data_IF_851187941223
#
_entry.id   IF_851187941223
#
_cell.length_a   1.000
_cell.length_b   1.000
_cell.length_c   1.000
_cell.angle_alpha   90.00
_cell.angle_beta   90.00
_cell.angle_gamma   90.00
#
_symmetry.space_group_name_H-M   'P 1'
#
loop_
_entity.id
_entity.type
_entity.pdbx_description
1 polymer ?
#
# COMPACT_ATOMS: atom_id res chain seq x y z
N UNK A 1 11.25 7.02 15.67
CA UNK A 1 11.80 5.11 16.05
C UNK A 1 12.14 4.26 14.62
N UNK A 2 12.40 3.14 15.05
CA UNK A 2 12.78 2.41 13.27
C UNK A 2 11.61 2.28 13.24
N UNK A 3 11.30 1.75 11.88
CA UNK A 3 10.15 0.96 11.56
C UNK A 3 10.45 -0.39 11.48
N UNK A 4 9.59 -0.81 12.42
CA UNK A 4 9.72 -2.62 12.29
C UNK A 4 8.26 -3.44 12.22
N UNK A 5 8.05 -3.91 10.99
CA UNK A 5 7.23 -5.18 10.53
C UNK A 5 6.54 -5.14 11.46
N UNK A 6 6.51 -5.88 12.99
CA UNK A 6 6.14 -5.91 13.93
C UNK A 6 5.02 -5.20 14.38
N UNK A 7 5.51 -3.73 14.46
CA UNK A 7 4.44 -2.97 15.28
C UNK A 7 3.26 -2.60 14.08
N UNK A 8 3.54 -3.00 12.92
CA UNK A 8 2.57 -2.93 11.74
C UNK A 8 1.45 -4.13 12.14
N UNK A 9 1.72 -5.06 12.31
CA UNK A 9 1.46 -6.28 12.68
C UNK A 9 0.45 -5.67 13.87
N UNK A 10 0.71 -5.39 15.01
CA UNK A 10 0.12 -5.22 16.26
C UNK A 10 -0.92 -4.07 16.00
N UNK A 11 -0.27 -2.99 15.53
CA UNK A 11 -1.60 -1.66 14.53
C UNK A 11 -2.42 -2.17 13.61
N UNK A 12 -2.54 -3.09 13.30
CA UNK A 12 -3.11 -3.73 12.54
C UNK A 12 -4.14 -4.39 12.73
N UNK A 13 -3.60 -5.19 13.92
CA UNK A 13 -4.37 -6.36 14.70
C UNK A 13 -5.85 -5.23 15.50
N UNK A 14 -4.60 -4.58 15.79
CA UNK A 14 -5.24 -3.66 17.35
C UNK A 14 -6.70 -2.35 16.14
N UNK A 15 -6.43 -2.56 14.76
CA UNK A 15 -7.37 -1.42 14.30
C UNK A 15 -8.45 -2.46 14.08
N UNK A 16 -8.23 -3.91 13.10
CA UNK A 16 -9.05 -4.22 12.20
C UNK A 16 -9.55 -5.49 12.62
N UNK A 17 -8.50 -5.81 13.94
CA UNK A 17 -9.24 -7.72 14.29
C UNK A 17 -10.38 -8.21 14.68
N UNK A 18 -11.60 -6.91 15.70
CA UNK A 18 -12.19 -6.99 15.94
C UNK A 18 -13.56 -7.28 15.01
N UNK A 19 -13.30 -6.23 14.48
CA UNK A 19 -14.46 -5.60 13.35
C UNK A 19 -14.21 -6.62 11.76
N UNK A 20 -13.17 -6.62 11.27
CA UNK A 20 -12.77 -7.56 10.21
C UNK A 20 -12.49 -8.86 10.53
N UNK A 21 -12.24 -9.41 11.24
CA UNK A 21 -11.47 -10.64 11.37
C UNK A 21 -10.46 -11.21 10.78
N UNK A 22 -9.44 -10.28 10.65
CA UNK A 22 -8.24 -10.00 9.41
C UNK A 22 -7.12 -9.91 10.03
N UNK A 23 -6.00 -10.78 10.24
CA UNK A 23 -4.60 -10.29 10.84
C UNK A 23 -3.75 -10.54 9.35
N UNK A 24 -2.68 -9.26 9.70
CA UNK A 24 -1.18 -9.38 9.13
C UNK A 24 -0.36 -10.12 9.08
N UNK A 25 0.25 -10.95 8.67
CA UNK A 25 1.24 -11.87 8.53
C UNK A 25 2.32 -11.93 8.32
N UNK A 26 3.36 -11.68 9.00
CA UNK A 26 4.89 -12.31 7.91
C UNK A 26 4.73 -13.71 7.23
N UNK A 27 4.76 -13.61 5.93
CA UNK A 27 5.11 -15.00 5.12
C UNK A 27 6.26 -15.11 4.65
N UNK A 28 6.50 -15.77 3.70
CA UNK A 28 7.90 -16.17 3.17
C UNK A 28 7.67 -14.88 1.64
N UNK A 29 7.84 -15.88 0.45
CA UNK A 29 8.62 -15.45 -0.90
C UNK A 29 6.89 -14.69 -1.80
N UNK A 30 5.55 -15.24 -1.57
CA UNK A 30 4.79 -14.71 -2.01
C UNK A 30 3.64 -14.18 -1.37
N UNK A 31 3.71 -12.78 -1.24
CA UNK A 31 2.36 -12.15 -0.63
C UNK A 31 1.16 -13.06 -1.36
N UNK A 32 0.07 -13.05 -0.70
CA UNK A 32 -1.21 -13.88 -0.50
C UNK A 32 -2.20 -13.12 0.25
N UNK A 33 -3.59 -13.06 0.29
CA UNK A 33 -4.93 -12.95 1.13
C UNK A 33 -5.35 -13.95 1.07
N UNK A 34 -5.65 -14.84 2.24
CA UNK A 34 -6.22 -15.83 2.27
C UNK A 34 -7.69 -16.05 3.18
N UNK A 35 -8.96 -16.04 2.97
CA UNK A 35 -9.94 -15.77 3.28
C UNK A 35 -10.33 -16.89 4.78
N UNK A 36 -10.92 -16.40 5.84
CA UNK A 36 -11.20 -17.46 6.78
C UNK A 36 -12.09 -18.46 6.15
N UNK A 37 -11.45 -19.84 6.69
CA UNK A 37 -12.03 -20.69 6.28
C UNK A 37 -11.78 -21.93 7.13
N UNK A 38 -11.65 -23.18 6.41
CA UNK A 38 -11.48 -24.57 7.34
C UNK A 38 -9.93 -24.59 7.88
N UNK A 39 -8.95 -24.25 7.10
CA UNK A 39 -7.55 -24.15 7.78
C UNK A 39 -7.57 -22.65 8.61
N UNK A 40 -8.10 -21.68 9.13
CA UNK A 40 -7.89 -20.60 9.61
C UNK A 40 -9.45 -19.93 9.71
N UNK A 41 -9.89 -19.46 11.28
CA UNK A 41 -11.26 -19.33 11.44
C UNK A 41 -10.57 -17.39 10.98
N UNK A 42 -10.07 -16.85 10.71
CA UNK A 42 -9.65 -15.44 10.65
C UNK A 42 -9.28 -15.22 8.92
N UNK A 43 -9.25 -13.92 8.44
CA UNK A 43 -8.82 -13.41 7.19
C UNK A 43 -7.42 -13.62 7.42
N UNK A 44 -6.45 -13.73 6.38
CA UNK A 44 -4.81 -13.56 6.83
C UNK A 44 -4.30 -12.78 5.15
N UNK A 45 -3.80 -11.74 5.66
CA UNK A 45 -3.28 -10.71 4.52
C UNK A 45 -1.39 -11.65 5.25
N UNK A 46 -1.10 -12.08 4.09
CA UNK A 46 0.44 -12.24 3.56
C UNK A 46 0.97 -11.69 3.71
N UNK A 47 1.87 -10.87 3.90
CA UNK A 47 3.15 -10.47 3.06
C UNK A 47 4.85 -10.70 3.12
N UNK A 48 5.63 -10.70 1.84
CA UNK A 48 6.55 -11.10 1.89
C UNK A 48 7.89 -11.01 2.64
N UNK A 49 8.51 -11.65 3.36
CA UNK A 49 10.01 -11.55 3.47
C UNK A 49 9.84 -10.78 5.17
N UNK A 50 8.81 -9.99 5.84
CA UNK A 50 9.02 -9.11 6.58
C UNK A 50 9.01 -7.82 6.19
N UNK A 51 9.47 -7.43 4.99
CA UNK A 51 9.77 -6.17 3.68
C UNK A 51 8.52 -5.48 4.71
N UNK A 52 8.62 -4.44 5.29
CA UNK A 52 7.65 -3.36 5.59
C UNK A 52 7.02 -2.43 4.50
N UNK A 53 7.43 -2.17 3.03
CA UNK A 53 6.89 -2.10 1.78
C UNK A 53 5.92 -3.09 1.74
N UNK A 54 6.22 -3.88 1.39
CA UNK A 54 5.29 -5.12 1.10
C UNK A 54 3.88 -5.55 2.21
N UNK A 55 4.51 -5.44 3.30
CA UNK A 55 3.03 -4.95 4.44
C UNK A 55 2.14 -3.80 3.91
N UNK A 56 2.43 -2.93 4.02
CA UNK A 56 2.03 -1.35 4.08
C UNK A 56 1.18 -1.41 1.99
N UNK A 57 1.90 -2.56 1.34
CA UNK A 57 1.26 -2.73 -0.40
C UNK A 57 0.14 -3.47 -0.33
N UNK A 58 0.13 -5.02 0.66
CA UNK A 58 -1.06 -5.61 0.82
C UNK A 58 -1.93 -4.90 2.22
N UNK A 59 -1.70 -4.03 2.49
CA UNK A 59 -2.30 -3.64 3.56
C UNK A 59 -3.37 -2.38 2.58
N UNK A 60 -2.75 -1.85 1.36
CA UNK A 60 -3.50 -1.09 0.51
C UNK A 60 -4.77 -1.85 -0.21
N UNK A 61 -4.23 -2.79 -0.85
CA UNK A 61 -4.98 -3.84 -1.59
C UNK A 61 -6.33 -4.30 -0.90
N UNK A 62 -5.64 -4.52 0.68
CA UNK A 62 -7.16 -4.67 1.30
C UNK A 62 -8.27 -4.07 1.59
N UNK A 63 -7.58 -2.92 2.02
CA UNK A 63 -8.22 -1.50 2.01
C UNK A 63 -9.23 -0.92 1.06
N UNK A 64 -8.56 -1.50 -0.05
CA UNK A 64 -9.59 -0.95 -1.51
C UNK A 64 -10.60 -2.15 -1.58
N UNK A 65 -10.45 -3.84 -1.11
CA UNK A 65 -11.04 -4.33 -1.70
C UNK A 65 -12.38 -4.50 -0.89
N UNK A 66 -13.60 -4.81 -1.98
CA UNK A 66 -14.58 -4.88 -1.21
C UNK A 66 -15.24 -6.40 -0.95
N UNK A 67 -16.66 -6.21 -0.29
CA UNK A 67 -16.80 -7.34 0.51
C UNK A 67 -16.91 -8.82 0.13
N UNK A 68 -16.82 -8.79 -1.11
CA UNK A 68 -17.46 -9.83 -2.21
C UNK A 68 -16.01 -10.07 -2.44
N UNK A 69 -15.13 -9.49 -2.78
CA UNK A 69 -13.55 -10.04 -2.73
C UNK A 69 -12.93 -10.55 -1.46
N UNK A 70 -13.19 -9.98 -0.69
CA UNK A 70 -12.61 -10.40 0.55
C UNK A 70 -12.71 -11.97 1.18
N UNK A 71 -13.60 -12.24 0.46
CA UNK A 71 -14.32 -13.69 0.59
C UNK A 71 -13.49 -14.59 -0.23
N UNK A 72 -12.70 -13.98 -1.42
CA UNK A 72 -11.76 -14.91 -2.22
C UNK A 72 -10.04 -14.93 -1.69
N UNK A 73 -9.60 -15.87 -2.17
CA UNK A 73 -7.81 -15.60 -2.08
C UNK A 73 -7.49 -15.21 -3.25
N UNK A 74 -6.84 -14.51 -2.53
CA UNK A 74 -6.19 -13.31 -3.47
C UNK A 74 -4.61 -13.00 -3.52
N UNK A 75 -3.77 -13.80 -4.78
CA UNK A 75 -2.16 -13.46 -4.68
C UNK A 75 -2.25 -11.43 -5.00
N UNK A 76 -3.35 -10.94 -4.88
CA UNK A 76 -2.94 -9.48 -5.56
C UNK A 76 -2.62 -9.14 -6.83
N UNK A 77 -2.96 -10.03 -8.13
CA UNK A 77 -2.36 -10.20 -9.57
C UNK A 77 -3.45 -11.00 -10.11
N UNK A 78 -4.32 -10.97 -10.50
CA UNK A 78 -4.82 -11.60 -12.25
C UNK A 78 -3.91 -11.60 -13.44
N UNK A 79 -3.02 -10.76 -13.53
CA UNK A 79 -1.97 -10.64 -14.81
C UNK A 79 -0.60 -11.42 -14.52
N UNK A 80 0.32 -11.02 -15.41
CA UNK A 80 1.25 -12.02 -15.18
C UNK A 80 2.29 -11.22 -14.67
N UNK A 81 3.56 -11.71 -13.43
CA UNK A 81 3.94 -10.78 -12.22
C UNK A 81 4.73 -10.26 -12.76
N UNK A 82 5.32 -11.08 -13.86
CA UNK A 82 6.75 -9.94 -14.65
C UNK A 82 6.55 -10.14 -16.24
N UNK A 83 7.63 -9.68 -16.86
CA UNK A 83 7.48 -10.01 -18.38
C UNK A 83 6.45 -9.30 -18.60
N UNK A 84 5.41 -8.42 -18.58
CA UNK A 84 4.57 -8.03 -19.09
C UNK A 84 4.88 -7.29 -20.23
N UNK A 85 4.02 -7.29 -20.96
CA UNK A 85 4.39 -6.49 -22.57
C UNK A 85 3.29 -4.89 -22.11
N UNK A 86 3.52 -4.24 -22.87
CA UNK A 86 2.88 -2.66 -22.91
C UNK A 86 1.54 -2.79 -22.61
N UNK A 87 0.88 -3.39 -23.12
CA UNK A 87 -0.74 -3.65 -23.01
C UNK A 87 -1.00 -4.29 -21.65
N UNK A 88 -0.23 -5.31 -21.15
CA UNK A 88 -0.46 -5.90 -20.21
C UNK A 88 0.32 -5.28 -18.85
N UNK A 89 1.03 -3.79 -18.87
CA UNK A 89 1.50 -3.36 -18.25
C UNK A 89 0.54 -1.92 -17.93
N UNK A 90 0.41 -1.39 -18.97
CA UNK A 90 -0.88 -0.51 -18.62
C UNK A 90 -2.20 -0.85 -17.95
N UNK A 91 -2.66 -2.27 -18.35
CA UNK A 91 -3.69 -2.73 -17.56
C UNK A 91 -3.09 -2.78 -15.76
N UNK A 92 -1.98 -3.11 -15.60
CA UNK A 92 -1.46 -3.25 -14.17
C UNK A 92 -1.06 -2.00 -13.55
N UNK A 93 -1.06 -0.81 -14.32
CA UNK A 93 -0.76 0.15 -13.51
C UNK A 93 -2.24 0.78 -13.67
N UNK A 94 -2.94 0.59 -14.15
CA UNK A 94 -4.74 0.94 -14.11
C UNK A 94 -5.51 0.53 -12.71
N UNK A 95 -4.94 -0.75 -11.97
CA UNK A 95 -5.30 -1.60 -11.26
C UNK A 95 -4.68 -0.84 -10.46
N UNK A 96 -3.08 -0.74 -10.14
CA UNK A 96 -2.39 -0.41 -8.80
C UNK A 96 -2.47 1.22 -8.77
N UNK A 97 -3.32 1.77 -9.44
CA UNK A 97 -2.87 3.50 -9.45
C UNK A 97 -3.90 3.89 -7.45
N UNK A 98 -5.00 3.13 -7.35
CA UNK A 98 -5.50 3.08 -5.69
C UNK A 98 -4.72 2.26 -4.66
N UNK A 99 -4.64 1.74 -5.19
CA UNK A 99 -3.22 0.60 -3.83
C UNK A 99 -2.11 1.58 -3.79
N UNK A 100 -1.41 1.87 -4.46
CA UNK A 100 -0.40 3.21 -4.40
C UNK A 100 -0.93 4.29 -4.04
N UNK A 101 -1.29 4.97 -4.28
CA UNK A 101 -1.86 5.96 -3.64
C UNK A 101 -2.09 6.24 -2.06
N UNK A 102 -2.75 5.07 -1.86
CA UNK A 102 -2.90 4.81 -0.58
C UNK A 102 -1.87 4.18 0.32
N UNK A 103 -0.97 3.40 -0.48
CA UNK A 103 0.49 3.36 0.04
C UNK A 103 1.12 4.29 0.39
N UNK A 104 1.21 5.52 -0.75
CA UNK A 104 1.95 6.17 -0.67
C UNK A 104 1.83 7.38 0.75
N UNK A 105 -0.23 7.39 0.91
CA UNK A 105 -0.39 7.44 2.55
C UNK A 105 0.34 6.90 3.58
N UNK A 106 0.38 6.25 3.52
CA UNK A 106 0.99 5.15 4.51
C UNK A 106 2.47 5.93 4.51
N UNK A 107 3.14 5.64 3.62
CA UNK A 107 4.64 5.95 4.08
C UNK A 107 4.91 7.40 4.36
N UNK A 108 3.71 8.37 3.76
CA UNK A 108 4.06 9.77 4.16
C UNK A 108 3.63 10.01 5.95
N UNK A 109 2.71 9.28 6.08
CA UNK A 109 2.50 8.94 7.84
C UNK A 109 3.26 8.76 8.91
N UNK A 110 4.04 7.76 8.46
CA UNK A 110 5.28 6.90 8.98
C UNK A 110 6.73 7.73 8.55
N UNK A 111 6.64 9.07 7.52
CA UNK A 111 8.04 9.74 7.10
C UNK A 111 8.97 8.54 6.53
N UNK A 112 8.71 8.24 5.71
CA UNK A 112 9.39 6.89 4.55
C UNK A 112 9.14 7.68 3.02
N UNK A 113 10.07 7.20 2.70
CA UNK A 113 10.32 7.54 1.10
C UNK A 113 9.45 6.65 0.24
N UNK A 114 8.18 7.47 -0.52
CA UNK A 114 7.65 6.27 -0.89
C UNK A 114 8.18 6.30 -2.99
N UNK A 115 7.99 5.41 -3.38
CA UNK A 115 8.60 5.24 -4.88
C UNK A 115 7.40 4.46 -5.23
N UNK A 116 6.63 5.11 -6.60
CA UNK A 116 6.03 3.77 -7.59
C UNK A 116 6.87 2.69 -7.58
N UNK A 117 5.84 1.50 -7.91
CA UNK A 117 6.48 0.20 -8.31
C UNK A 117 5.65 -0.31 -9.82
N UNK A 118 6.24 -0.20 -10.68
CA UNK A 118 5.89 -0.71 -12.19
C UNK A 118 6.15 -2.28 -12.01
N UNK A 119 6.50 -2.83 -11.09
CA UNK A 119 6.74 -4.31 -10.87
C UNK A 119 6.98 -4.63 -12.26
N UNK A 120 7.92 -4.70 -13.03
CA UNK A 120 8.00 -5.48 -14.58
C UNK A 120 9.71 -5.04 -14.82
N UNK A 121 10.59 -5.78 -14.25
CA UNK A 121 11.97 -5.88 -13.98
C UNK A 121 12.39 -6.42 -15.73
N UNK A 122 11.54 -7.24 -16.28
CA UNK A 122 12.03 -8.56 -17.50
C UNK A 122 11.24 -7.89 -18.82
N UNK A 123 10.21 -6.73 -18.51
CA UNK A 123 9.04 -6.55 -19.40
C UNK A 123 9.42 -5.36 -19.89
N UNK A 124 8.13 -5.00 -20.36
CA UNK A 124 8.01 -3.66 -20.82
C UNK A 124 7.97 -2.87 -20.04
N UNK A 125 9.38 -1.22 -20.30
CA UNK A 125 9.47 -0.38 -19.48
C UNK A 125 8.58 0.80 -19.90
N UNK A 126 7.56 1.19 -18.92
CA UNK A 126 6.73 2.03 -18.99
C UNK A 126 7.25 3.51 -18.76
N UNK A 127 6.88 4.82 -18.78
CA UNK A 127 7.27 5.82 -18.15
C UNK A 127 6.70 6.14 -16.61
N UNK A 128 7.48 5.69 -15.69
CA UNK A 128 7.88 5.83 -14.12
C UNK A 128 6.78 7.15 -14.10
N UNK A 129 7.08 8.28 -14.35
CA UNK A 129 6.98 9.33 -14.49
C UNK A 129 5.51 9.94 -14.77
N UNK A 130 4.62 9.26 -16.05
CA UNK A 130 3.42 9.45 -16.19
C UNK A 130 2.66 7.99 -15.02
N UNK A 131 2.84 7.26 -14.62
CA UNK A 131 2.55 6.63 -13.90
C UNK A 131 2.38 6.70 -12.47
N UNK A 132 3.38 7.84 -11.59
CA UNK A 132 3.45 8.18 -10.68
C UNK A 132 2.66 9.53 -10.90
N UNK A 133 2.56 10.35 -12.10
CA UNK A 133 1.38 11.19 -11.79
C UNK A 133 0.34 11.11 -11.51
N UNK A 134 -0.04 9.99 -12.03
CA UNK A 134 -2.03 9.12 -12.06
C UNK A 134 -1.69 8.70 -10.91
N UNK A 135 -0.64 8.68 -10.06
CA UNK A 135 -1.11 7.88 -8.52
C UNK A 135 -0.61 9.28 -7.42
N UNK A 136 -0.13 10.24 -7.86
CA UNK A 136 -0.43 11.25 -7.33
C UNK A 136 -1.83 12.26 -7.27
N UNK A 137 -2.26 12.26 -8.82
CA UNK A 137 -3.77 12.85 -9.15
C UNK A 137 -4.61 11.60 -8.15
N UNK A 138 -4.61 10.32 -8.23
CA UNK A 138 -5.83 9.69 -7.19
C UNK A 138 -5.18 10.29 -5.28
N UNK A 139 -3.88 10.50 -4.66
CA UNK A 139 -3.72 11.14 -3.77
C UNK A 139 -4.60 12.05 -3.64
N UNK A 140 -4.50 13.23 -4.46
CA UNK A 140 -4.83 14.36 -4.61
C UNK A 140 -6.71 14.33 -4.19
N UNK A 141 -7.10 13.49 -5.41
CA UNK A 141 -8.76 12.73 -4.71
C UNK A 141 -8.96 12.33 -3.57
N UNK A 142 -8.48 11.67 -3.11
CA UNK A 142 -8.38 11.18 -1.43
C UNK A 142 -8.43 12.32 -0.31
N UNK A 143 -7.37 13.05 -0.99
CA UNK A 143 -7.24 14.37 0.17
C UNK A 143 -8.35 15.47 0.08
N UNK A 144 -9.32 15.11 -0.97
CA UNK A 144 -10.49 16.13 -1.44
C UNK A 144 -11.76 15.42 -1.03
N UNK A 145 -12.09 14.08 -1.63
CA UNK A 145 -13.22 13.11 -1.58
C UNK A 145 -13.23 12.32 0.19
N UNK A 146 -12.14 12.51 0.82
CA UNK A 146 -11.80 10.87 1.25
C UNK A 146 -11.09 10.12 0.96
N UNK A 147 -10.36 9.31 2.02
CA UNK A 147 -9.63 7.57 1.78
C UNK A 147 -10.82 7.00 2.44
N UNK A 148 -10.80 5.41 1.38
CA UNK A 148 -11.66 4.75 1.66
C UNK A 148 -11.66 4.01 3.16
N UNK A 149 -12.28 3.75 3.76
CA UNK A 149 -12.82 3.48 5.53
C UNK A 149 -11.88 3.32 5.79
N UNK A 150 -11.21 2.26 5.47
CA UNK A 150 -10.28 1.60 6.17
C UNK A 150 -8.66 1.69 6.23
N UNK A 151 -8.69 2.63 4.64
CA UNK A 151 -7.39 3.76 4.69
C UNK A 151 -7.71 4.33 5.58
N UNK A 152 -8.48 5.31 5.76
CA UNK A 152 -8.19 6.18 6.40
C UNK A 152 -7.95 5.63 8.13
N UNK A 153 -8.85 4.91 9.01
CA UNK A 153 -8.34 3.98 10.28
C UNK A 153 -7.71 3.90 10.77
N UNK A 154 -6.74 3.07 9.15
CA UNK A 154 -5.30 2.80 9.61
C UNK A 154 -4.10 4.22 9.31
N UNK A 155 -4.55 5.48 8.47
CA UNK A 155 -3.89 6.43 8.84
C UNK A 155 -3.55 6.87 10.25
N UNK A 156 -4.65 6.84 10.27
CA UNK A 156 -5.48 7.44 11.72
C UNK A 156 -4.19 6.75 13.05
N UNK A 157 -4.37 5.20 13.08
CA UNK A 157 -3.89 4.39 13.78
C UNK A 157 -2.03 4.72 13.39
N UNK A 158 -1.80 4.58 12.29
CA UNK A 158 -0.49 4.95 12.22
C UNK A 158 -0.01 6.36 12.49
N UNK A 159 -0.87 7.25 12.74
CA UNK A 159 -0.76 8.91 12.65
C UNK A 159 -0.56 9.05 14.42
N UNK A 160 -1.19 8.70 15.23
CA UNK A 160 -1.16 8.65 16.61
C UNK A 160 -0.25 7.76 16.67
N UNK A 161 0.32 6.72 16.37
CA UNK A 161 1.74 5.57 16.82
C UNK A 161 3.16 6.49 16.72
N UNK A 162 3.22 7.15 15.54
CA UNK A 162 4.18 7.48 15.00
C UNK A 162 4.37 8.93 15.27
N UNK A 163 3.62 9.76 15.64
CA UNK A 163 3.13 10.92 16.46
C UNK A 163 3.14 12.39 15.27
N UNK A 164 2.31 11.60 13.88
CA UNK A 164 2.17 12.79 13.03
C UNK A 164 1.08 13.14 12.57
N UNK A 165 1.12 14.56 12.51
CA UNK A 165 -0.06 15.62 12.50
C UNK A 165 -0.81 15.32 11.47
N UNK A 166 -2.26 15.21 11.69
CA UNK A 166 -3.17 15.46 10.86
C UNK A 166 -4.06 16.35 10.24
N UNK A 167 -4.69 17.02 9.50
CA UNK A 167 -4.81 15.99 8.21
C UNK A 167 -3.56 16.19 7.35
N UNK A 168 -3.51 14.81 6.16
CA UNK A 168 -2.51 15.24 5.54
C UNK A 168 -3.13 16.30 4.54
N UNK A 169 -1.89 16.93 3.77
CA UNK A 169 -2.19 18.01 2.83
C UNK A 169 -0.95 17.47 1.47
N UNK A 170 -1.51 18.04 0.29
CA UNK A 170 -0.38 17.62 -1.14
C UNK A 170 0.80 18.30 -0.59
N UNK A 171 1.30 19.09 -0.22
CA UNK A 171 2.81 19.04 1.08
C UNK A 171 3.79 18.19 1.27
N UNK A 172 2.67 16.99 2.02
CA UNK A 172 3.22 15.99 2.13
C UNK A 172 3.69 14.63 1.19
N UNK A 173 2.96 14.75 0.47
CA UNK A 173 3.27 14.05 -1.14
C UNK A 173 4.31 14.89 -1.86
N UNK A 174 4.75 16.07 -2.31
CA UNK A 174 5.56 16.32 -3.01
C UNK A 174 7.15 16.38 -2.09
N UNK A 175 8.26 15.93 -2.53
CA UNK A 175 9.73 16.20 -2.68
C UNK A 175 9.86 17.50 -2.59
N UNK A 176 10.04 18.09 -1.65
CA UNK A 176 11.01 19.30 -1.81
C UNK A 176 11.93 18.94 -2.18
N UNK A 177 12.48 19.08 -3.13
CA UNK A 177 13.72 19.26 -4.35
C UNK A 177 14.83 20.33 -3.07
N UNK A 178 15.41 19.13 -2.03
CA UNK A 178 16.49 20.12 -1.41
C UNK A 178 17.29 20.39 -2.44
N UNK A 179 17.38 21.80 -2.61
CA UNK A 179 18.18 22.21 -3.65
C UNK A 179 19.82 22.38 -2.76
N UNK A 180 20.45 21.19 -3.43
CA UNK A 180 21.96 21.11 -2.88
C UNK A 180 22.65 21.91 -3.40
N UNK A 181 22.74 22.85 -3.02
CA UNK A 181 23.24 24.19 -3.57
C UNK A 181 24.65 24.27 -2.70
N UNK A 182 25.43 23.36 -3.67
CA UNK A 182 26.81 23.36 -3.59
C UNK A 182 27.93 24.18 -3.41
N UNK A 183 28.18 24.75 -2.06
CA UNK A 183 28.83 25.61 -1.74
C UNK A 183 30.27 25.27 -1.85
N UNK A 184 30.48 25.83 -3.33
CA UNK A 184 31.77 26.07 -3.29
C UNK A 184 32.89 26.68 -2.43
#
# INVERSE_FOLDING_TARGET
>A
MPHQYQDLIVLFHDTFFSKYNTQLIKGGDEPVYLPAGERCDYHQIIFAHGYYASAFHEISHWCQAGDARRLLEDFGYWYEPDGRNEQQQKQFEQVEVVPQAIEWAFNVVVRKKFHVSSDNLNGFQGNTHDFESKVLQQVQTFLSQGFPTRAAQFIEALAQFYNTPLPLTIEHFVQKEENLVCLN
#
